data_IF_873243347414
#
_entry.id   IF_873243347414
#
_cell.length_a   1.000
_cell.length_b   1.000
_cell.length_c   1.000
_cell.angle_alpha   90.00
_cell.angle_beta   90.00
_cell.angle_gamma   90.00
#
_symmetry.space_group_name_H-M   'P 1'
#
loop_
_entity.id
_entity.type
_entity.pdbx_description
1 polymer ?
#
# COMPACT_ATOMS: atom_id res chain seq x y z
N UNK A 1 30.63 -19.95 -1.66
CA UNK A 1 29.22 -20.01 -2.06
C UNK A 1 28.67 -19.11 -1.21
N UNK A 2 29.27 -18.34 -0.35
CA UNK A 2 28.12 -17.23 0.28
C UNK A 2 28.40 -15.72 -0.48
N UNK A 3 29.23 -15.36 -1.22
CA UNK A 3 29.20 -14.05 -2.03
C UNK A 3 28.39 -14.04 -2.93
N UNK A 4 27.60 -15.58 -3.55
CA UNK A 4 26.62 -14.77 -4.36
C UNK A 4 25.28 -15.09 -4.29
N UNK A 5 24.93 -14.83 -2.69
CA UNK A 5 23.74 -14.33 -2.49
C UNK A 5 23.59 -13.02 -2.12
N UNK A 6 24.72 -11.95 -1.95
CA UNK A 6 24.58 -11.01 -1.87
C UNK A 6 24.36 -10.36 -2.42
N UNK A 7 24.64 -10.75 -4.23
CA UNK A 7 24.52 -10.04 -5.54
C UNK A 7 22.98 -10.37 -5.64
N UNK A 8 22.08 -11.01 -5.15
CA UNK A 8 20.79 -11.22 -5.63
C UNK A 8 19.85 -10.22 -4.50
N UNK A 9 20.14 -9.88 -3.35
CA UNK A 9 19.77 -9.22 -2.09
C UNK A 9 19.87 -7.61 -3.15
N UNK A 10 21.02 -7.32 -3.70
CA UNK A 10 21.25 -5.94 -3.83
C UNK A 10 20.41 -5.49 -5.74
N UNK A 11 19.59 -6.78 -6.36
CA UNK A 11 19.16 -6.50 -7.24
C UNK A 11 17.48 -6.23 -6.96
N UNK A 12 17.10 -6.57 -5.60
CA UNK A 12 15.85 -6.27 -5.05
C UNK A 12 15.98 -5.03 -4.25
N UNK A 13 16.68 -4.68 -3.66
CA UNK A 13 16.67 -3.31 -2.84
C UNK A 13 17.07 -2.14 -4.16
N UNK A 14 17.08 -2.72 -5.07
CA UNK A 14 17.34 -1.40 -6.78
C UNK A 14 15.77 -0.98 -7.27
N UNK A 15 14.86 -2.37 -6.85
CA UNK A 15 13.57 -2.46 -7.28
C UNK A 15 12.92 -1.31 -6.35
N UNK A 16 13.41 -1.62 -4.96
CA UNK A 16 12.80 -0.71 -4.03
C UNK A 16 13.99 0.61 -3.33
N UNK A 17 14.39 0.91 -4.41
CA UNK A 17 14.41 2.22 -4.43
C UNK A 17 13.31 3.47 -4.23
N UNK A 18 12.83 3.55 -2.85
CA UNK A 18 11.30 4.30 -3.00
C UNK A 18 12.04 5.29 -4.47
N UNK A 19 10.56 4.99 -5.53
CA UNK A 19 10.75 6.04 -6.26
C UNK A 19 10.73 7.28 -5.60
N UNK A 20 11.38 8.64 -6.70
CA UNK A 20 11.47 9.63 -6.01
C UNK A 20 9.66 10.46 -5.96
N UNK A 21 8.65 9.70 -5.77
CA UNK A 21 7.43 10.32 -5.86
C UNK A 21 7.11 11.50 -4.65
N UNK A 22 8.22 11.35 -3.33
CA UNK A 22 9.02 12.35 -2.65
C UNK A 22 9.24 13.89 -2.94
N UNK A 23 9.66 13.78 -4.16
CA UNK A 23 10.06 15.30 -4.87
C UNK A 23 9.15 16.03 -6.32
N UNK A 24 8.15 15.38 -6.36
CA UNK A 24 7.57 16.08 -7.36
C UNK A 24 6.50 16.62 -6.28
N UNK A 25 6.05 16.58 -5.53
CA UNK A 25 4.90 17.42 -4.85
C UNK A 25 5.24 18.61 -3.94
N UNK A 26 6.66 19.02 -3.78
CA UNK A 26 7.56 20.13 -3.38
C UNK A 26 7.69 20.78 -3.87
N UNK A 27 8.30 20.62 -5.57
CA UNK A 27 8.39 21.39 -6.46
C UNK A 27 7.32 22.38 -7.30
N UNK A 28 6.44 21.56 -7.14
CA UNK A 28 5.11 22.46 -7.47
C UNK A 28 4.93 23.89 -6.84
N UNK A 29 5.25 24.55 -5.97
CA UNK A 29 4.96 25.69 -5.33
C UNK A 29 6.45 26.34 -5.98
N UNK A 30 7.32 26.41 -5.60
CA UNK A 30 8.24 27.05 -5.96
C UNK A 30 8.64 27.31 -7.25
N UNK A 31 8.59 26.25 -8.34
CA UNK A 31 8.74 26.45 -9.82
C UNK A 31 7.68 27.06 -10.50
N UNK A 32 6.73 27.81 -9.88
CA UNK A 32 5.32 28.74 -10.33
C UNK A 32 6.08 29.92 -10.73
N UNK A 33 7.26 30.70 -10.23
CA UNK A 33 7.62 31.63 -10.57
C UNK A 33 8.24 32.47 -11.74
N UNK A 34 9.09 31.29 -12.44
CA UNK A 34 9.96 31.68 -13.08
C UNK A 34 10.14 30.62 -14.20
N UNK A 35 9.23 29.54 -14.72
CA UNK A 35 9.38 29.06 -15.93
C UNK A 35 8.93 29.70 -16.93
N UNK A 36 9.84 29.97 -18.14
CA UNK A 36 9.20 30.08 -19.31
C UNK A 36 8.40 29.12 -20.01
N UNK A 37 7.55 29.52 -20.85
CA UNK A 37 6.65 29.17 -21.96
C UNK A 37 6.99 27.31 -22.53
N UNK A 38 8.69 27.80 -22.82
CA UNK A 38 8.86 26.67 -23.19
C UNK A 38 9.31 25.06 -22.36
N UNK A 39 9.75 25.48 -21.64
CA UNK A 39 10.06 24.92 -20.14
C UNK A 39 8.55 24.20 -20.10
N UNK A 40 8.15 24.70 -19.94
CA UNK A 40 6.47 24.15 -19.15
C UNK A 40 6.28 23.25 -20.01
N UNK A 41 6.39 23.64 -21.49
CA UNK A 41 5.70 22.52 -22.36
C UNK A 41 6.86 21.35 -22.30
N UNK A 42 8.29 21.26 -22.23
CA UNK A 42 9.35 20.42 -22.44
C UNK A 42 8.74 19.71 -21.34
N UNK A 43 8.53 20.05 -20.51
CA UNK A 43 7.62 19.56 -18.60
C UNK A 43 6.56 18.80 -18.80
N UNK A 44 5.24 19.39 -19.34
CA UNK A 44 4.44 18.51 -19.77
C UNK A 44 4.53 17.14 -20.78
N UNK A 45 5.23 17.26 -21.88
CA UNK A 45 5.65 16.55 -22.58
C UNK A 45 6.70 15.38 -22.25
N UNK A 46 7.46 15.68 -21.08
CA UNK A 46 8.20 14.24 -20.66
C UNK A 46 6.95 14.04 -19.44
N UNK A 47 6.39 14.58 -18.80
CA UNK A 47 4.97 14.03 -17.68
C UNK A 47 4.13 13.12 -18.47
N UNK A 48 3.64 13.49 -20.09
CA UNK A 48 2.83 12.35 -20.45
C UNK A 48 3.75 11.66 -21.25
N UNK A 49 4.78 11.53 -21.46
CA UNK A 49 5.87 10.32 -21.54
C UNK A 49 6.03 9.02 -20.91
N UNK A 50 5.82 10.04 -19.13
CA UNK A 50 6.04 9.20 -18.10
C UNK A 50 5.04 8.46 -17.87
N UNK A 51 3.96 9.25 -18.12
CA UNK A 51 2.45 8.49 -17.63
C UNK A 51 1.85 7.09 -18.82
N UNK A 52 2.51 7.67 -20.09
CA UNK A 52 2.14 6.64 -20.99
C UNK A 52 3.05 5.40 -20.96
N UNK A 53 4.34 5.31 -20.28
CA UNK A 53 5.25 4.52 -20.24
C UNK A 53 5.24 3.59 -18.56
N UNK A 54 4.81 4.18 -17.83
CA UNK A 54 3.74 4.16 -16.12
C UNK A 54 3.21 2.78 -16.65
N UNK A 55 1.77 3.24 -17.42
CA UNK A 55 0.77 2.75 -17.89
C UNK A 55 0.57 1.76 -18.86
N UNK A 56 1.91 1.74 -19.30
CA UNK A 56 2.30 0.60 -20.70
C UNK A 56 1.14 1.25 -21.99
N UNK A 57 1.02 2.38 -22.18
CA UNK A 57 0.09 3.10 -23.48
C UNK A 57 0.89 2.86 -24.77
N UNK A 58 0.36 3.47 -25.53
CA UNK A 58 1.04 3.84 -26.86
C UNK A 58 1.83 5.17 -26.93
N UNK A 59 2.60 5.50 -27.52
CA UNK A 59 3.30 6.58 -27.45
C UNK A 59 1.57 7.78 -28.15
N UNK A 60 2.61 9.12 -27.27
CA UNK A 60 1.62 10.25 -28.09
C UNK A 60 1.55 10.17 -29.19
N UNK A 61 2.11 10.19 -30.41
CA UNK A 61 2.84 10.08 -31.49
C UNK A 61 1.52 8.90 -32.48
N UNK A 62 1.42 7.86 -31.65
CA UNK A 62 0.20 7.18 -32.00
C UNK A 62 -1.13 7.96 -32.25
N UNK A 63 -1.42 8.13 -31.14
CA UNK A 63 -2.89 8.69 -31.04
C UNK A 63 -2.80 10.06 -31.64
N UNK A 64 -2.10 10.64 -31.44
CA UNK A 64 -2.08 11.85 -33.38
C UNK A 64 -2.29 11.30 -34.43
N UNK A 65 -1.93 10.65 -34.76
CA UNK A 65 -1.75 9.74 -35.87
C UNK A 65 -3.01 8.70 -36.65
N UNK A 66 -3.54 8.62 -34.97
CA UNK A 66 -4.88 7.52 -35.07
C UNK A 66 -5.36 8.24 -34.28
N UNK A 67 -6.62 9.15 -34.13
CA UNK A 67 -7.36 9.76 -33.30
C UNK A 67 -8.50 8.89 -32.60
N UNK A 68 -8.41 8.81 -31.57
CA UNK A 68 -9.46 7.43 -30.74
C UNK A 68 -10.68 8.70 -30.51
N UNK A 69 -11.72 7.72 -30.32
CA UNK A 69 -13.36 8.48 -30.14
C UNK A 69 -12.89 8.58 -28.32
N UNK A 70 -13.64 9.65 -27.66
CA UNK A 70 -13.29 9.64 -26.44
C UNK A 70 -13.30 8.82 -25.44
N UNK A 71 -14.66 8.36 -25.74
CA UNK A 71 -15.47 6.97 -25.16
C UNK A 71 -14.61 5.82 -25.33
N UNK A 72 -14.19 5.58 -26.17
CA UNK A 72 -12.93 4.68 -26.47
C UNK A 72 -11.87 4.50 -25.43
N UNK A 73 -11.23 6.09 -25.61
CA UNK A 73 -9.92 6.46 -25.03
C UNK A 73 -10.23 6.40 -23.66
N UNK A 74 -11.24 7.09 -22.92
CA UNK A 74 -11.76 6.63 -21.42
C UNK A 74 -11.67 5.47 -20.93
N UNK A 75 -12.24 4.59 -21.82
CA UNK A 75 -12.40 3.07 -21.47
C UNK A 75 -11.28 2.43 -21.35
N UNK A 76 -9.96 2.76 -22.81
CA UNK A 76 -8.73 2.51 -22.41
C UNK A 76 -7.78 2.60 -21.46
N UNK A 77 -8.41 4.48 -21.23
CA UNK A 77 -6.73 4.81 -19.88
C UNK A 77 -7.82 3.91 -18.35
N UNK A 78 -8.93 3.63 -18.57
CA UNK A 78 -9.61 3.03 -17.21
C UNK A 78 -9.41 1.67 -16.69
N UNK A 79 -9.29 0.95 -18.26
CA UNK A 79 -9.11 -0.40 -18.11
C UNK A 79 -7.30 -0.40 -17.61
N UNK A 80 -6.80 0.30 -18.38
CA UNK A 80 -4.52 0.37 -17.98
C UNK A 80 -4.89 0.40 -17.30
N UNK A 81 -5.24 1.40 -16.39
CA UNK A 81 -4.88 2.30 -14.81
C UNK A 81 -5.44 1.56 -14.38
N UNK A 82 -6.47 0.22 -13.93
CA UNK A 82 -6.75 -0.55 -13.50
C UNK A 82 -5.73 -2.00 -13.35
N UNK A 83 -5.51 -1.76 -14.66
CA UNK A 83 -4.61 -3.45 -14.77
C UNK A 83 -3.38 -3.29 -13.93
N UNK A 84 -2.74 -1.73 -14.25
CA UNK A 84 -1.60 -1.43 -13.64
C UNK A 84 -1.25 -1.73 -11.92
N UNK A 85 -2.49 -1.41 -11.52
CA UNK A 85 -2.96 -1.49 -10.09
C UNK A 85 -2.87 -2.63 -9.35
N UNK A 86 -3.88 -3.73 -10.19
CA UNK A 86 -4.22 -4.45 -10.29
C UNK A 86 -2.74 -5.54 -10.25
N UNK A 87 -2.26 -5.89 -10.73
CA UNK A 87 -0.47 -6.09 -11.16
C UNK A 87 0.06 -5.78 -9.97
N UNK A 88 0.27 -4.39 -9.44
CA UNK A 88 0.89 -4.06 -8.45
C UNK A 88 0.66 -4.50 -7.69
N UNK A 89 -0.68 -4.58 -6.82
CA UNK A 89 -1.25 -5.36 -5.74
C UNK A 89 -1.15 -6.53 -5.05
N UNK A 90 -0.82 -7.16 -6.26
CA UNK A 90 -0.57 -8.95 -6.61
C UNK A 90 0.92 -9.00 -6.15
N UNK A 91 1.38 -8.12 -6.91
CA UNK A 91 3.40 -8.07 -6.49
C UNK A 91 3.62 -7.77 -4.93
N UNK A 92 2.78 -6.94 -4.65
CA UNK A 92 2.92 -6.48 -3.37
C UNK A 92 2.11 -7.22 -2.04
N UNK A 93 1.37 -7.73 -2.38
CA UNK A 93 0.79 -8.42 -1.56
C UNK A 93 1.57 -9.66 -0.87
N UNK A 94 2.56 -10.48 -0.80
CA UNK A 94 3.52 -11.39 -0.51
C UNK A 94 4.36 -10.26 0.63
N UNK A 95 4.75 -9.26 -0.21
CA UNK A 95 5.43 -7.86 1.01
C UNK A 95 4.40 -7.41 2.86
N UNK A 96 2.80 -7.46 2.28
CA UNK A 96 1.80 -6.58 3.11
C UNK A 96 0.49 -7.82 2.68
N UNK A 97 0.64 -8.23 4.03
CA UNK A 97 -0.41 -9.02 4.45
C UNK A 97 -1.78 -8.52 4.37
N UNK A 98 -1.60 -7.52 4.37
CA UNK A 98 -3.04 -6.58 4.27
C UNK A 98 -3.51 -5.95 2.90
N UNK A 99 -2.27 -6.04 1.51
CA UNK A 99 -3.27 -5.95 0.56
C UNK A 99 -3.53 -7.17 0.54
N UNK A 100 -4.01 -8.32 0.92
CA UNK A 100 -4.56 -9.41 -0.03
C UNK A 100 -6.46 -8.91 0.00
N UNK A 101 -6.54 -8.28 1.11
CA UNK A 101 -8.07 -7.69 1.13
C UNK A 101 -8.60 -6.73 -0.22
N UNK A 102 -7.34 -6.69 -0.60
CA UNK A 102 -7.44 -5.78 -2.07
C UNK A 102 -6.96 -5.87 -3.16
N UNK A 103 -7.86 -7.58 -3.48
CA UNK A 103 -7.53 -8.32 -4.82
C UNK A 103 -8.71 -7.84 -5.64
N UNK A 104 -8.49 -8.24 -6.77
CA UNK A 104 -9.43 -7.70 -7.69
C UNK A 104 -10.91 -8.24 -7.92
N UNK A 105 -10.65 -9.63 -7.44
CA UNK A 105 -12.17 -10.15 -7.26
C UNK A 105 -13.14 -9.23 -6.52
N UNK A 106 -12.43 -8.59 -5.09
CA UNK A 106 -12.69 -8.25 -4.22
C UNK A 106 -13.30 -6.66 -4.03
N UNK A 107 -12.71 -6.28 -5.37
CA UNK A 107 -12.79 -4.88 -5.64
C UNK A 107 -14.05 -5.28 -6.85
N UNK A 108 -14.48 -5.84 -7.32
CA UNK A 108 -15.14 -6.29 -8.41
C UNK A 108 -16.77 -6.23 -7.53
N UNK A 109 -16.86 -6.72 -6.51
CA UNK A 109 -18.03 -6.68 -5.48
C UNK A 109 -18.17 -5.26 -5.67
N UNK A 110 -19.36 -4.87 -5.31
CA UNK A 110 -19.75 -3.39 -4.78
C UNK A 110 -19.51 -3.46 -3.07
N UNK A 111 -19.14 -4.11 -2.41
CA UNK A 111 -18.57 -4.31 -1.01
C UNK A 111 -17.01 -4.60 -1.16
N UNK A 112 -16.15 -3.80 -0.65
CA UNK A 112 -14.76 -3.80 -0.30
C UNK A 112 -14.63 -5.10 0.76
N UNK A 113 -13.62 -5.77 0.48
CA UNK A 113 -13.74 -7.11 2.11
C UNK A 113 -12.87 -6.60 3.16
N UNK A 114 -13.16 -5.29 2.78
CA UNK A 114 -12.47 -4.89 4.07
C UNK A 114 -13.40 -3.97 5.40
N UNK A 115 -14.72 -4.44 4.33
CA UNK A 115 -16.22 -3.99 4.58
C UNK A 115 -16.51 -5.15 4.84
N UNK A 116 -15.92 -5.96 6.36
CA UNK A 116 -16.90 -7.31 6.23
C UNK A 116 -18.36 -7.05 6.77
N UNK A 117 -18.23 -5.71 6.72
CA UNK A 117 -20.19 -4.74 7.23
C UNK A 117 -20.48 -4.45 5.94
N UNK A 118 -21.70 -4.46 5.46
CA UNK A 118 -22.24 -4.15 4.16
C UNK A 118 -22.68 -2.62 4.34
N UNK A 119 -21.60 -1.74 4.17
CA UNK A 119 -22.08 -0.47 4.06
C UNK A 119 -23.22 -0.20 3.34
N UNK A 120 -24.10 -0.04 4.47
CA UNK A 120 -25.64 0.45 4.29
C UNK A 120 -25.85 2.39 4.30
N UNK A 121 -24.60 2.35 4.95
CA UNK A 121 -24.48 3.86 4.67
C UNK A 121 -23.59 5.13 4.29
N UNK A 122 -23.69 5.91 4.04
CA UNK A 122 -22.63 7.42 3.64
C UNK A 122 -21.65 7.04 4.41
N UNK A 123 -22.05 7.16 5.86
CA UNK A 123 -20.81 7.24 6.84
C UNK A 123 -19.81 6.26 6.59
N UNK A 124 -19.83 4.59 6.67
CA UNK A 124 -19.37 3.73 6.29
C UNK A 124 -18.73 3.62 5.11
N UNK A 125 -19.16 4.26 4.23
CA UNK A 125 -18.51 4.32 2.52
C UNK A 125 -17.62 6.13 3.19
N UNK A 126 -17.76 6.72 3.53
CA UNK A 126 -16.73 7.97 3.62
C UNK A 126 -15.77 7.14 4.80
N UNK A 127 -15.80 6.20 5.87
CA UNK A 127 -14.85 5.87 6.50
C UNK A 127 -13.85 4.97 5.78
N UNK A 128 -13.96 4.27 4.83
CA UNK A 128 -13.63 3.46 3.81
C UNK A 128 -12.15 3.70 3.85
N UNK A 129 -11.96 5.58 2.71
CA UNK A 129 -10.78 5.71 2.79
C UNK A 129 -9.38 5.60 3.58
N UNK A 130 -9.90 5.81 5.03
CA UNK A 130 -9.54 6.13 6.33
C UNK A 130 -9.03 5.00 6.60
N UNK A 131 -9.74 3.88 6.81
CA UNK A 131 -9.17 2.44 7.24
C UNK A 131 -8.43 1.91 6.10
N UNK A 132 -8.21 1.80 4.62
CA UNK A 132 -7.58 1.62 4.14
C UNK A 132 -6.46 2.30 4.32
N UNK A 133 -6.23 3.79 4.38
CA UNK A 133 -5.19 4.38 4.74
C UNK A 133 -4.22 3.82 5.73
N UNK A 134 -4.67 3.61 6.45
CA UNK A 134 -4.61 3.31 8.06
C UNK A 134 -3.16 1.36 7.70
N UNK A 135 -4.52 0.47 6.99
CA UNK A 135 -4.21 -0.52 6.28
C UNK A 135 -2.80 -0.41 5.69
N UNK A 136 -2.45 0.41 4.60
CA UNK A 136 -1.52 0.53 3.74
C UNK A 136 -0.70 1.63 4.05
N UNK A 137 -0.71 1.61 5.79
CA UNK A 137 -0.13 2.53 6.35
C UNK A 137 0.62 4.02 5.82
N UNK A 138 -0.47 4.78 4.70
CA UNK A 138 -0.64 5.90 4.23
C UNK A 138 -1.60 6.72 4.89
N UNK A 139 -2.08 6.42 6.27
CA UNK A 139 -2.85 7.40 7.13
C UNK A 139 -1.65 8.66 7.15
N UNK A 140 -1.94 9.59 7.12
CA UNK A 140 -1.15 11.01 7.69
C UNK A 140 -1.55 11.29 8.92
N UNK A 141 -0.99 11.31 9.57
CA UNK A 141 -1.27 11.70 11.20
C UNK A 141 -0.87 12.99 11.18
N UNK A 142 -1.34 14.04 12.35
CA UNK A 142 -1.00 15.43 12.46
C UNK A 142 0.05 15.63 13.14
N UNK A 143 1.03 15.08 13.18
CA UNK A 143 2.23 14.87 13.09
C UNK A 143 3.29 15.09 11.94
N UNK A 144 3.21 14.16 11.19
CA UNK A 144 3.29 13.99 9.52
C UNK A 144 2.81 15.07 8.94
N UNK A 145 1.72 16.00 9.27
CA UNK A 145 1.18 16.73 8.40
C UNK A 145 1.32 18.02 8.57
N UNK A 146 1.93 18.44 10.14
CA UNK A 146 2.56 19.58 10.17
C UNK A 146 3.77 19.77 9.77
N UNK A 147 4.49 18.81 9.44
CA UNK A 147 6.06 18.58 8.60
C UNK A 147 5.86 18.80 7.27
N UNK A 148 4.73 18.23 6.58
CA UNK A 148 4.19 18.41 5.26
C UNK A 148 3.71 19.97 4.88
N UNK A 149 3.12 20.53 6.02
CA UNK A 149 1.97 21.85 6.28
C UNK A 149 2.45 22.82 6.44
N UNK A 150 3.57 23.96 6.31
CA UNK A 150 4.21 24.86 7.16
C UNK A 150 3.22 25.53 7.58
N UNK A 151 2.29 25.26 8.23
CA UNK A 151 0.91 26.29 8.47
C UNK A 151 0.59 25.61 9.93
N UNK A 152 0.09 26.81 10.76
CA UNK A 152 -0.14 26.48 11.94
C UNK A 152 -1.36 25.38 12.16
N UNK A 153 -0.55 23.61 12.01
CA UNK A 153 -1.51 22.74 12.19
C UNK A 153 -1.27 22.02 13.52
N UNK A 154 -3.05 22.29 14.60
CA UNK A 154 -2.67 21.49 15.90
C UNK A 154 -2.15 20.13 15.72
N UNK A 155 -0.79 19.76 17.03
CA UNK A 155 -0.04 18.52 16.72
C UNK A 155 -1.24 17.44 17.13
N UNK A 156 -2.00 17.81 18.18
CA UNK A 156 -3.04 16.87 18.89
C UNK A 156 -3.88 16.67 18.11
N UNK A 157 -4.08 14.78 18.81
CA UNK A 157 -4.89 14.11 17.76
C UNK A 157 -6.51 14.63 18.01
N UNK A 158 -6.90 14.15 16.87
CA UNK A 158 -8.09 14.78 16.36
C UNK A 158 -9.55 13.55 17.40
N UNK A 159 -8.88 12.81 17.49
CA UNK A 159 -9.89 12.00 18.41
C UNK A 159 -10.39 12.50 20.00
N UNK A 160 -8.53 12.80 20.62
CA UNK A 160 -8.97 12.72 21.95
C UNK A 160 -8.85 14.44 22.38
N UNK A 161 -8.24 14.89 21.38
CA UNK A 161 -7.39 16.38 21.87
C UNK A 161 -6.52 16.60 22.84
N UNK A 162 -5.86 15.62 23.36
CA UNK A 162 -4.91 15.37 24.35
C UNK A 162 -3.63 15.88 24.12
N UNK A 163 -3.51 14.86 23.23
CA UNK A 163 -1.52 14.73 23.35
C UNK A 163 -1.30 14.82 21.99
N UNK A 164 0.08 14.49 21.32
CA UNK A 164 0.33 14.71 20.01
C UNK A 164 0.05 13.62 19.15
N UNK A 165 -0.41 13.54 18.13
CA UNK A 165 -0.87 12.42 17.09
C UNK A 165 -0.18 11.63 16.50
N UNK A 166 0.63 10.84 17.68
CA UNK A 166 1.83 9.43 16.63
C UNK A 166 1.37 8.14 16.47
N UNK A 167 2.03 7.41 15.78
CA UNK A 167 1.70 6.05 15.87
C UNK A 167 1.36 5.64 17.25
N UNK A 168 2.11 5.84 18.02
CA UNK A 168 2.05 5.04 19.27
C UNK A 168 1.04 5.82 19.87
N UNK A 169 0.43 6.82 20.51
CA UNK A 169 -0.19 7.55 20.75
C UNK A 169 -1.98 6.70 19.92
N UNK A 170 -1.90 7.00 18.40
CA UNK A 170 -3.40 6.20 17.60
C UNK A 170 -3.57 5.33 18.09
N UNK A 171 -1.91 4.15 18.40
CA UNK A 171 -2.64 2.75 18.48
C UNK A 171 -3.12 2.14 19.94
N UNK A 172 -1.78 2.76 20.67
CA UNK A 172 -1.92 1.96 22.06
C UNK A 172 -2.33 3.19 23.42
N UNK A 173 -2.25 4.59 23.23
CA UNK A 173 -2.50 5.22 24.32
C UNK A 173 -4.04 5.94 24.26
N UNK A 174 -4.41 6.44 22.99
CA UNK A 174 -5.41 6.97 22.11
C UNK A 174 -6.68 6.57 23.22
N UNK A 175 -7.33 7.75 24.33
CA UNK A 175 -8.21 7.52 25.18
C UNK A 175 -9.74 7.10 24.44
N UNK A 176 -9.82 8.28 23.72
CA UNK A 176 -10.94 7.84 22.45
C UNK A 176 -11.29 6.55 21.67
N UNK A 177 -9.97 5.81 21.80
CA UNK A 177 -9.88 4.31 21.25
C UNK A 177 -9.75 2.94 22.07
N UNK A 178 -9.83 3.45 23.59
CA UNK A 178 -9.58 2.90 24.76
C UNK A 178 -10.79 1.04 24.74
N UNK A 179 -11.75 1.54 24.36
CA UNK A 179 -12.89 0.69 24.43
C UNK A 179 -12.48 -0.69 23.43
N UNK A 180 -12.23 0.07 22.27
CA UNK A 180 -12.27 -0.53 20.51
C UNK A 180 -10.61 -1.33 20.76
N UNK A 181 -9.61 -0.77 21.56
CA UNK A 181 -8.24 -1.29 21.35
C UNK A 181 -8.57 -2.29 22.82
N UNK A 182 -9.18 -2.63 23.41
CA UNK A 182 -8.97 -3.74 24.78
C UNK A 182 -10.17 -4.69 23.90
N UNK A 183 -11.02 -4.30 23.66
CA UNK A 183 -12.09 -5.64 22.91
C UNK A 183 -11.02 -5.94 22.05
N UNK A 184 -10.30 -5.51 20.44
CA UNK A 184 -9.10 -6.40 19.90
C UNK A 184 -8.26 -6.98 20.73
N UNK A 185 -7.51 -6.58 21.81
CA UNK A 185 -6.75 -6.64 22.67
C UNK A 185 -7.04 -8.49 23.50
N UNK A 186 -8.21 -7.94 23.87
CA UNK A 186 -8.66 -9.20 24.41
C UNK A 186 -9.10 -10.33 23.48
N UNK A 187 -9.67 -10.60 21.97
CA UNK A 187 -9.56 -11.01 21.24
C UNK A 187 -8.12 -11.76 20.49
N UNK A 188 -7.29 -11.21 20.40
CA UNK A 188 -5.82 -11.57 20.06
C UNK A 188 -5.28 -12.51 21.57
N UNK A 189 -5.70 -11.65 22.82
CA UNK A 189 -4.92 -12.83 23.62
C UNK A 189 -5.94 -13.75 24.37
N UNK A 190 -7.43 -13.66 23.92
CA UNK A 190 -8.65 -15.03 24.13
C UNK A 190 -7.60 -16.42 22.92
N UNK A 191 -7.16 -15.57 21.66
CA UNK A 191 -7.13 -16.42 20.60
C UNK A 191 -5.55 -16.81 21.26
N UNK A 192 -4.71 -16.42 21.15
CA UNK A 192 -3.26 -16.61 21.61
C UNK A 192 -2.89 -17.90 23.12
N UNK A 193 -4.00 -17.43 23.70
CA UNK A 193 -3.98 -18.55 25.11
C UNK A 193 -4.78 -20.01 24.16
N UNK A 194 -5.63 -20.07 23.48
CA UNK A 194 -6.46 -21.23 23.21
C UNK A 194 -5.21 -21.77 22.12
N UNK A 195 -4.19 -20.94 21.44
CA UNK A 195 -3.38 -21.80 20.53
C UNK A 195 -2.15 -22.05 21.44
N UNK A 196 -1.56 -21.39 22.80
CA UNK A 196 -0.46 -21.89 23.92
C UNK A 196 -1.62 -23.22 24.53
N UNK A 197 -2.79 -23.60 24.66
CA UNK A 197 -3.70 -24.40 25.14
C UNK A 197 -3.54 -25.48 24.61
N UNK A 198 -3.66 -25.73 23.13
CA UNK A 198 -3.63 -26.24 22.19
C UNK A 198 -2.04 -27.15 22.21
N UNK A 199 -1.55 -26.14 21.89
CA UNK A 199 0.46 -26.54 22.12
C UNK A 199 0.69 -27.19 23.12
N UNK A 200 0.10 -27.07 24.35
CA UNK A 200 0.87 -27.88 26.00
C UNK A 200 -0.28 -29.02 25.24
N UNK A 201 -1.26 -29.52 24.84
CA UNK A 201 -1.94 -30.55 25.27
C UNK A 201 -0.88 -31.28 23.84
N UNK A 202 -0.25 -31.23 23.22
CA UNK A 202 0.53 -31.98 21.97
C UNK A 202 1.30 -32.68 22.34
N UNK A 203 1.61 -33.73 22.01
CA UNK A 203 2.89 -34.19 22.45
C UNK A 203 4.26 -33.95 22.17
N UNK A 204 5.46 -34.31 22.53
CA UNK A 204 6.53 -33.84 22.22
C UNK A 204 6.87 -33.41 20.70
N UNK A 205 6.65 -34.42 19.83
CA UNK A 205 6.71 -34.68 19.05
C UNK A 205 5.81 -34.27 17.99
N UNK A 206 4.43 -33.87 17.89
CA UNK A 206 3.55 -32.85 17.53
C UNK A 206 3.89 -31.30 18.07
N UNK A 207 4.56 -31.08 18.81
CA UNK A 207 4.90 -30.01 19.46
C UNK A 207 6.35 -29.73 18.45
N UNK A 208 7.36 -30.37 18.72
CA UNK A 208 8.08 -30.67 17.48
C UNK A 208 8.11 -30.09 16.15
N UNK A 209 6.67 -30.84 15.24
CA UNK A 209 6.49 -30.54 13.98
C UNK A 209 5.89 -29.99 14.03
N UNK A 210 5.02 -28.69 14.66
CA UNK A 210 4.58 -27.71 14.71
C UNK A 210 5.26 -26.52 15.20
N UNK A 211 6.90 -26.77 15.81
CA UNK A 211 7.72 -25.45 15.70
C UNK A 211 8.33 -25.94 14.38
N UNK A 212 8.62 -26.69 13.74
CA UNK A 212 9.62 -26.99 12.66
C UNK A 212 8.23 -26.15 11.28
N UNK A 213 6.86 -26.34 11.31
CA UNK A 213 6.14 -26.33 10.32
C UNK A 213 5.43 -24.18 10.56
N UNK A 214 5.84 -23.85 11.88
CA UNK A 214 5.96 -22.69 11.96
C UNK A 214 6.98 -21.59 11.76
N UNK A 215 8.31 -22.20 12.09
CA UNK A 215 10.13 -21.85 11.55
C UNK A 215 9.65 -22.05 9.59
N UNK A 216 9.50 -19.97 9.75
CA UNK A 216 9.47 -20.10 7.86
C UNK A 216 11.37 -20.63 7.82
N UNK A 217 10.53 -21.82 7.10
CA UNK A 217 11.56 -22.99 6.36
C UNK A 217 11.96 -22.01 5.43
N UNK A 218 13.21 -21.89 5.85
CA UNK A 218 14.01 -21.00 4.39
C UNK A 218 13.70 -21.74 2.76
N UNK A 219 12.19 -20.91 2.68
CA UNK A 219 11.99 -21.57 1.55
C UNK A 219 12.99 -21.50 0.33
N UNK A 220 14.70 -22.57 0.60
CA UNK A 220 15.20 -22.70 -0.44
C UNK A 220 14.63 -23.18 -1.95
N UNK A 221 14.35 -21.76 -2.40
CA UNK A 221 14.12 -21.99 -4.31
C UNK A 221 14.65 -22.98 -4.94
N UNK A 222 14.21 -24.21 -5.16
CA UNK A 222 14.47 -24.75 -5.67
C UNK A 222 13.79 -24.47 -7.05
N UNK A 223 14.46 -23.05 -7.63
CA UNK A 223 14.53 -22.55 -9.14
C UNK A 223 14.37 -23.75 -9.90
N UNK A 224 13.66 -24.47 -10.60
CA UNK A 224 13.71 -25.49 -11.57
C UNK A 224 14.18 -24.63 -12.49
N UNK A 225 15.60 -25.10 -13.12
CA UNK A 225 16.30 -24.43 -14.80
C UNK A 225 14.83 -24.14 -15.25
N UNK A 226 14.49 -23.41 -15.79
CA UNK A 226 13.91 -22.28 -17.19
C UNK A 226 14.66 -23.54 -18.25
N UNK A 227 14.30 -24.04 -18.69
CA UNK A 227 14.31 -24.04 -20.14
C UNK A 227 14.24 -23.17 -21.26
N UNK A 228 15.19 -22.58 -21.71
CA UNK A 228 14.90 -21.36 -22.54
C UNK A 228 14.84 -22.83 -24.08
N UNK A 229 13.65 -22.62 -24.97
CA UNK A 229 13.90 -22.97 -26.26
C UNK A 229 13.96 -21.23 -27.13
#
# INVERSE_FOLDING_TARGET
>A
MIANLRKSAKSQDEVLKKPAWGKFHCHNALYRKTMDLHSSILYGLELIKHMLRKYDLQEASWYLNNPVKKTVWTSTIKKTIYNHWNRSIVQLQPLYKGLSFLTTENLRRNIHPLLKINCHSTIDTARLPVKLKLLTGSYILQSKRIRMNKDETDPKCLLCAKEEENIEHFILKCESLRIVRNAILHEITTTLNAMVIQFDELSTNEKLQHVLDLTPVAKAKKLSPVSVV
#
